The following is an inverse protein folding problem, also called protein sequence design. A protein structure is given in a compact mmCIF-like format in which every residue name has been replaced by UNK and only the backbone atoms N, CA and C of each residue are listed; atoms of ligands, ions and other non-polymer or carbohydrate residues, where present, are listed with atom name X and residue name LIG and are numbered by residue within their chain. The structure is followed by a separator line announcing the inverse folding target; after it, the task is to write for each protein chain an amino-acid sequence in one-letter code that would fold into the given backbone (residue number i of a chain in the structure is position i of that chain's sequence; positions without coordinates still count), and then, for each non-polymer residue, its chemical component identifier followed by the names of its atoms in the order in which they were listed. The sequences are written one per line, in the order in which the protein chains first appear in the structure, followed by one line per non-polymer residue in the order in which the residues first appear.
data_IF_736904166138
#
_entry.id   IF_736904166138
#
_cell.length_a   1.000
_cell.length_b   1.000
_cell.length_c   1.000
_cell.angle_alpha   90.00
_cell.angle_beta   90.00
_cell.angle_gamma   90.00
#
_symmetry.space_group_name_H-M   'P 1'
#
loop_
_entity.id
_entity.type
_entity.pdbx_description
1 polymer ?
#
# COMPACT_ATOMS: atom_id res chain seq x y z
N UNK A 1 20.71 -10.93 -6.10
CA UNK A 1 20.54 -11.40 -7.49
C UNK A 1 18.80 -11.23 -6.41
N UNK A 2 18.38 -10.13 -6.18
CA UNK A 2 16.92 -10.11 -5.31
C UNK A 2 16.53 -8.98 -5.16
N UNK A 3 16.04 -8.23 -6.24
CA UNK A 3 15.98 -7.20 -6.68
C UNK A 3 13.94 -7.57 -7.54
N UNK A 4 13.64 -7.10 -6.97
CA UNK A 4 11.96 -6.72 -7.08
C UNK A 4 11.22 -7.96 -7.34
N UNK A 5 10.67 -8.44 -5.95
CA UNK A 5 9.75 -9.04 -5.45
C UNK A 5 8.37 -8.86 -5.36
N UNK A 6 8.33 -7.55 -4.61
CA UNK A 6 7.28 -6.31 -3.84
C UNK A 6 6.72 -5.29 -4.43
N UNK A 7 6.83 -4.97 -4.93
CA UNK A 7 6.33 -3.82 -6.29
C UNK A 7 5.12 -4.54 -7.15
N UNK A 8 4.11 -3.63 -6.46
CA UNK A 8 2.90 -3.40 -7.17
C UNK A 8 1.71 -4.71 -6.72
N UNK A 9 1.17 -4.24 -5.54
CA UNK A 9 -0.13 -4.72 -4.92
C UNK A 9 -0.99 -3.96 -3.94
N UNK A 10 -1.67 -2.60 -4.58
CA UNK A 10 -1.68 -1.77 -3.90
C UNK A 10 -2.58 -0.56 -4.58
N UNK A 11 -3.78 -1.03 -3.62
CA UNK A 11 -5.46 -0.04 -4.09
C UNK A 11 -6.69 -0.17 -3.06
N UNK A 12 -6.85 0.50 -2.38
CA UNK A 12 -7.93 0.72 -1.71
C UNK A 12 -8.15 2.20 -0.79
N UNK A 13 -9.71 2.57 -1.25
CA UNK A 13 -10.84 3.61 -0.24
C UNK A 13 -11.82 3.66 -0.70
N UNK A 14 -12.63 3.46 0.35
CA UNK A 14 -13.54 3.44 1.54
C UNK A 14 -14.99 3.92 0.98
N UNK A 15 -15.68 3.62 0.39
CA UNK A 15 -17.06 3.85 0.58
C UNK A 15 -18.05 2.47 1.31
N UNK A 16 -18.74 3.15 2.06
CA UNK A 16 -20.28 1.90 2.57
C UNK A 16 -20.12 1.04 2.48
N UNK A 17 -19.58 -0.04 3.34
CA UNK A 17 -19.96 -1.60 3.20
C UNK A 17 -19.28 -3.05 2.20
N UNK A 18 -18.64 -2.44 1.09
CA UNK A 18 -18.00 -3.33 0.74
C UNK A 18 -16.37 -3.08 0.06
N UNK A 19 -15.47 -4.24 0.15
CA UNK A 19 -13.93 -4.10 0.06
C UNK A 19 -13.87 -4.75 -1.25
N UNK A 20 -13.27 -3.62 -2.39
CA UNK A 20 -12.41 -4.61 -3.22
C UNK A 20 -11.11 -4.39 -3.09
N UNK A 21 -10.87 -5.31 -2.12
CA UNK A 21 -9.29 -5.59 -2.02
C UNK A 21 -9.34 -6.64 -2.94
N UNK A 22 -8.40 -6.19 -4.06
CA UNK A 22 -8.36 -7.09 -5.44
C UNK A 22 -7.21 -8.72 -4.89
N UNK A 23 -6.13 -8.30 -3.78
CA UNK A 23 -4.82 -9.06 -3.24
C UNK A 23 -5.05 -8.44 -1.75
N UNK A 24 -4.10 -10.31 -1.29
CA UNK A 24 -3.93 -9.87 0.19
C UNK A 24 -4.65 -10.77 0.70
N UNK A 25 -4.76 -10.44 2.77
CA UNK A 25 -5.77 -10.76 3.50
C UNK A 25 -6.49 -10.03 3.65
N UNK A 26 -8.04 -10.07 3.85
CA UNK A 26 -9.43 -9.29 4.20
C UNK A 26 -8.78 -8.90 5.62
N UNK A 27 -8.62 -7.65 5.91
CA UNK A 27 -8.23 -6.27 6.79
C UNK A 27 -6.79 -6.40 7.04
N UNK A 28 -6.16 -6.54 5.94
CA UNK A 28 -4.82 -6.05 5.76
C UNK A 28 -5.01 -4.71 5.56
N UNK A 29 -5.87 -3.82 4.92
CA UNK A 29 -5.72 -2.38 4.75
C UNK A 29 -6.59 -2.18 5.85
N UNK A 30 -6.55 -0.68 6.23
CA UNK A 30 -7.99 -0.29 7.66
C UNK A 30 -7.00 1.26 6.62
N UNK A 31 -8.45 2.10 7.31
CA UNK A 31 -8.64 3.65 6.90
C UNK A 31 -7.48 3.97 7.55
N UNK A 32 -6.57 4.88 7.29
CA UNK A 32 -5.75 6.11 8.00
C UNK A 32 -6.87 7.30 8.26
N UNK A 33 -5.36 8.26 8.55
CA UNK A 33 -6.02 9.90 8.57
C UNK A 33 -6.64 9.94 6.59
N UNK A 34 -6.85 11.34 6.99
CA UNK A 34 -7.02 12.08 5.44
C UNK A 34 -6.73 11.88 4.14
N UNK A 35 -6.60 10.97 3.67
CA UNK A 35 -5.79 10.69 2.03
C UNK A 35 -5.01 9.59 2.29
N UNK A 36 -4.92 9.05 3.61
CA UNK A 36 -3.61 8.15 4.00
C UNK A 36 -5.04 6.60 4.04
N UNK A 37 -3.93 5.61 4.06
CA UNK A 37 -3.82 4.34 3.94
C UNK A 37 -3.20 3.41 5.68
N UNK A 38 -3.62 2.79 5.96
CA UNK A 38 -2.71 1.53 6.88
C UNK A 38 -2.87 0.42 6.53
N UNK A 39 -1.48 -0.16 5.81
CA UNK A 39 -1.42 -1.52 5.56
C UNK A 39 -0.57 -2.00 6.56
N UNK A 40 -1.37 -3.39 7.02
CA UNK A 40 -0.64 -3.90 8.10
C UNK A 40 0.40 -5.05 7.52
N UNK A 41 1.66 -4.98 8.70
CA UNK A 41 2.50 -5.92 8.54
C UNK A 41 2.72 -7.18 8.92
N UNK A 42 3.07 -8.37 8.34
CA UNK A 42 3.28 -9.27 8.74
C UNK A 42 4.10 -9.19 10.56
N UNK A 43 4.07 -9.96 11.57
CA UNK A 43 4.86 -9.64 12.48
C UNK A 43 6.02 -10.06 12.65
N UNK A 44 7.03 -9.34 12.57
CA UNK A 44 8.72 -9.97 12.74
C UNK A 44 8.84 -9.58 11.84
N UNK A 45 8.88 -9.08 10.24
CA UNK A 45 8.70 -8.60 9.03
C UNK A 45 8.67 -6.87 8.39
N UNK A 46 9.45 -6.52 8.67
CA UNK A 46 10.52 -4.75 8.44
C UNK A 46 10.49 -4.64 7.30
N UNK A 47 10.71 -5.56 6.31
CA UNK A 47 11.58 -5.68 4.91
C UNK A 47 10.61 -4.29 3.93
N UNK A 48 8.92 -4.44 4.14
CA UNK A 48 8.77 -3.72 3.29
C UNK A 48 8.63 -2.21 3.91
N UNK A 49 8.79 -2.24 4.62
CA UNK A 49 9.21 -0.70 5.01
C UNK A 49 10.39 -0.36 4.63
N UNK A 50 11.44 -1.01 4.81
CA UNK A 50 12.68 -0.49 4.38
C UNK A 50 12.90 -0.61 2.80
N UNK A 51 12.15 -1.29 2.01
CA UNK A 51 11.77 -1.15 0.42
C UNK A 51 11.27 -0.05 0.15
N UNK A 52 10.42 0.59 1.00
CA UNK A 52 9.96 2.00 1.09
C UNK A 52 10.47 3.12 1.29
N UNK A 53 11.63 3.13 2.24
CA UNK A 53 12.64 3.87 2.60
C UNK A 53 13.87 4.13 1.64
N UNK A 54 14.14 2.94 0.86
CA UNK A 54 14.96 2.77 -0.02
C UNK A 54 14.87 3.41 -1.41
N UNK A 55 13.03 3.35 -1.85
CA UNK A 55 12.56 3.58 -3.40
C UNK A 55 12.30 5.27 -2.78
N UNK A 56 11.73 5.72 -1.62
CA UNK A 56 11.81 7.10 -1.37
C UNK A 56 13.20 7.67 -1.56
N UNK A 57 14.13 7.00 -1.21
CA UNK A 57 15.41 7.62 -1.15
C UNK A 57 15.94 8.02 -2.52
N UNK A 58 15.38 7.24 -3.55
CA UNK A 58 16.02 7.05 -4.94
C UNK A 58 15.24 7.88 -6.08
N UNK A 59 16.07 9.34 -6.68
CA UNK A 59 15.10 10.04 -6.93
C UNK A 59 14.62 9.45 -8.27
N UNK A 60 15.14 8.49 -9.13
CA UNK A 60 14.48 8.04 -10.28
C UNK A 60 13.39 7.20 -10.08
N UNK A 61 13.17 6.82 -8.67
CA UNK A 61 11.75 6.02 -8.48
C UNK A 61 10.38 7.13 -8.09
N UNK A 62 10.60 8.48 -8.20
CA UNK A 62 9.93 9.19 -7.99
C UNK A 62 8.75 9.34 -8.47
N UNK A 63 7.47 9.28 -7.97
CA UNK A 63 5.72 8.78 -8.40
C UNK A 63 5.57 7.90 -8.71
N UNK A 64 6.64 6.43 -8.45
CA UNK A 64 6.43 5.36 -9.06
C UNK A 64 5.41 4.36 -8.14
N UNK A 65 5.61 4.90 -6.74
CA UNK A 65 5.14 4.09 -5.37
C UNK A 65 4.08 5.10 -5.16
N UNK A 66 2.98 4.36 -4.42
CA UNK A 66 2.40 5.51 -3.05
C UNK A 66 3.40 6.35 -2.42
N UNK A 67 3.11 7.31 -1.56
CA UNK A 67 4.20 8.37 -0.83
C UNK A 67 3.94 7.13 0.43
N UNK A 68 5.17 6.53 0.90
CA UNK A 68 5.17 6.06 2.37
C UNK A 68 5.63 7.77 3.58
N UNK A 69 4.80 7.63 4.69
CA UNK A 69 4.53 8.72 5.34
C UNK A 69 5.64 8.42 6.76
N UNK A 70 5.00 6.61 7.21
CA UNK A 70 5.87 6.26 8.27
C UNK A 70 5.30 4.89 8.43
N UNK A 71 6.16 4.21 9.15
CA UNK A 71 6.47 2.89 9.92
C UNK A 71 5.19 3.37 11.62
N UNK A 72 4.30 2.66 11.69
CA UNK A 72 3.50 3.00 13.16
C UNK A 72 3.46 1.36 13.97
N UNK A 73 3.90 1.43 15.00
CA UNK A 73 4.01 0.26 15.69
C UNK A 73 2.28 0.65 17.09
N UNK A 74 1.81 -0.11 17.05
CA UNK A 74 0.40 -0.35 17.92
C UNK A 74 0.19 -1.66 18.32
N UNK A 75 0.64 -1.92 19.63
CA UNK A 75 0.27 -3.68 20.58
C UNK A 75 1.21 -4.25 19.34
N UNK A 76 0.69 -5.27 19.17
CA UNK A 76 1.57 -6.23 18.85
C UNK A 76 1.67 -6.14 16.91
N UNK A 77 1.10 -5.47 16.70
CA UNK A 77 0.98 -4.91 15.25
C UNK A 77 1.79 -3.92 14.51
N UNK A 78 2.47 -4.03 13.52
CA UNK A 78 3.07 -3.00 13.12
C UNK A 78 2.07 -2.12 11.66
N UNK A 79 2.42 -1.19 10.97
CA UNK A 79 1.62 -0.58 10.11
C UNK A 79 2.42 0.29 9.16
N UNK A 80 2.15 0.13 8.06
CA UNK A 80 2.63 1.17 7.26
C UNK A 80 1.55 2.30 6.95
N UNK A 81 1.49 3.24 7.37
CA UNK A 81 0.99 4.39 6.87
C UNK A 81 1.20 5.22 4.97
N UNK A 82 0.45 4.85 4.32
CA UNK A 82 0.66 4.91 2.89
C UNK A 82 -0.25 5.95 2.34
N UNK A 83 0.34 6.20 1.25
CA UNK A 83 -0.80 7.48 0.42
C UNK A 83 -2.01 6.61 -0.19
N UNK A 84 -2.99 7.40 -0.31
CA UNK A 84 -4.01 6.58 -0.80
C UNK A 84 -4.67 7.21 -1.93
N UNK A 85 -3.98 6.35 -3.51
CA UNK A 85 -4.64 6.46 -4.59
C UNK A 85 -5.71 6.75 -5.24
N UNK A 86 -6.84 6.04 -4.21
CA UNK A 86 -7.47 6.54 -4.70
C UNK A 86 -8.10 7.59 -4.55
N UNK A 87 -7.81 8.39 -3.23
CA UNK A 87 -8.17 9.80 -3.26
C UNK A 87 -8.34 10.99 -4.32
N UNK A 88 -7.37 10.04 -5.40
CA UNK A 88 -7.33 10.87 -6.90
C UNK A 88 -8.45 10.59 -7.90
N UNK A 89 -8.55 9.71 -7.76
CA UNK A 89 -10.50 9.28 -8.34
C UNK A 89 -11.61 9.43 -7.01
N UNK A 90 -12.39 10.28 -7.27
CA UNK A 90 -13.09 11.05 -6.22
C UNK A 90 -14.89 10.14 -6.57
N UNK A 91 -15.17 9.93 -7.57
CA UNK A 91 -16.31 9.23 -8.11
C UNK A 91 -16.09 7.88 -8.98
N UNK A 92 -16.85 6.83 -7.37
CA UNK A 92 -16.65 5.44 -7.13
C UNK A 92 -17.36 5.07 -9.04
N UNK A 93 -18.34 5.56 -9.48
CA UNK A 93 -19.19 4.87 -10.54
C UNK A 93 -17.96 4.63 -11.81
N UNK A 94 -16.81 5.73 -12.19
CA UNK A 94 -16.17 5.76 -12.77
C UNK A 94 -14.67 5.00 -12.28
N UNK A 95 -14.56 4.01 -11.26
CA UNK A 95 -13.39 3.87 -10.58
C UNK A 95 -13.57 2.37 -11.01
N UNK A 96 -11.92 1.89 -11.81
CA UNK A 96 -11.60 0.35 -11.85
C UNK A 96 -10.11 0.36 -11.47
N UNK A 97 -9.92 -0.72 -10.67
CA UNK A 97 -9.17 -0.67 -10.42
C UNK A 97 -8.69 -2.46 -10.97
N UNK A 98 -7.10 -2.80 -11.07
CA UNK A 98 -6.21 -3.77 -11.47
C UNK A 98 -5.03 -3.85 -11.23
N UNK A 99 -5.24 -5.19 -10.42
CA UNK A 99 -3.56 -5.08 -9.59
C UNK A 99 -3.13 -6.76 -10.64
N UNK A 100 -1.70 -6.32 -11.14
CA UNK A 100 -0.91 -6.91 -11.78
C UNK A 100 0.34 -7.05 -11.16
N UNK A 101 0.34 -8.65 -10.71
CA UNK A 101 1.56 -8.80 -10.25
C UNK A 101 3.15 -9.08 -11.59
N UNK A 102 3.85 -8.51 -10.79
CA UNK A 102 4.88 -8.09 -11.95
C UNK A 102 6.16 -9.25 -12.00
N UNK A 103 6.74 -9.81 -12.70
CA UNK A 103 7.42 -10.73 -12.30
C UNK A 103 7.55 -12.05 -13.01
N UNK A 104 8.87 -12.75 -13.69
CA UNK A 104 8.69 -14.26 -14.16
C UNK A 104 8.36 -15.65 -13.41
N UNK A 105 8.25 -15.20 -11.97
CA UNK A 105 8.22 -15.71 -11.18
C UNK A 105 7.50 -15.24 -9.90
#
# INVERSE_FOLDING_TARGET
MAILSFIFAFIARIFSSNWDQLAGHAGALIQGTTRRILKKMPPGDKSEALNYEAIMADPDMSGLTPRFFKLLDYMDNSYLELEDLLWHFPNASDRFIMDLKMGTR
#
